data_IF_057370734449
#
_entry.id   IF_057370734449
#
_cell.length_a   1.000
_cell.length_b   1.000
_cell.length_c   1.000
_cell.angle_alpha   90.00
_cell.angle_beta   90.00
_cell.angle_gamma   90.00
#
_symmetry.space_group_name_H-M   'P 1'
#
loop_
_entity.id
_entity.type
_entity.pdbx_description
1 polymer ?
#
# COMPACT_ATOMS: atom_id res chain seq x y z
N UNK A 1 -31.48 29.06 -61.67
CA UNK A 1 -31.05 30.30 -60.92
C UNK A 1 -29.46 30.13 -61.09
N UNK A 2 -28.68 30.46 -61.86
CA UNK A 2 -27.07 30.43 -61.44
C UNK A 2 -26.53 31.41 -60.41
N UNK A 3 -26.21 30.99 -59.55
CA UNK A 3 -25.65 31.58 -58.06
C UNK A 3 -24.40 32.34 -58.99
N UNK A 4 -24.23 33.80 -59.09
CA UNK A 4 -22.78 34.12 -58.93
C UNK A 4 -22.27 34.15 -58.06
N UNK A 5 -21.18 33.17 -57.67
CA UNK A 5 -20.46 33.48 -56.09
C UNK A 5 -19.04 34.31 -56.84
N UNK A 6 -19.19 35.34 -56.68
CA UNK A 6 -18.15 36.73 -57.03
C UNK A 6 -17.54 36.20 -55.44
N UNK A 7 -16.42 35.38 -55.61
CA UNK A 7 -15.95 35.09 -53.98
C UNK A 7 -14.64 36.11 -53.97
N UNK A 8 -15.34 37.44 -53.08
CA UNK A 8 -14.44 38.32 -52.36
C UNK A 8 -13.02 38.09 -51.83
N UNK A 9 -12.33 38.40 -52.35
CA UNK A 9 -10.83 38.23 -52.37
C UNK A 9 -11.01 38.29 -50.40
N UNK A 10 -10.26 37.15 -49.74
CA UNK A 10 -9.99 36.87 -48.45
C UNK A 10 -8.96 38.09 -47.54
N UNK A 11 -8.40 38.88 -48.96
CA UNK A 11 -7.55 40.36 -48.17
C UNK A 11 -8.34 41.30 -48.42
N UNK A 12 -9.48 41.28 -48.73
CA UNK A 12 -10.07 42.77 -48.36
C UNK A 12 -11.11 42.55 -46.99
N UNK A 13 -11.22 43.52 -46.06
CA UNK A 13 -11.88 43.65 -44.62
C UNK A 13 -13.87 42.75 -45.13
N UNK A 14 -14.25 43.07 -45.89
CA UNK A 14 -15.59 42.40 -46.72
C UNK A 14 -15.39 41.25 -46.87
N UNK A 15 -14.32 40.48 -47.29
CA UNK A 15 -13.95 39.32 -47.58
C UNK A 15 -13.95 38.17 -46.10
N UNK A 16 -13.55 38.71 -45.28
CA UNK A 16 -12.79 38.65 -44.26
C UNK A 16 -14.24 38.22 -43.34
N UNK A 17 -14.92 39.16 -42.80
CA UNK A 17 -16.24 39.03 -42.81
C UNK A 17 -16.99 37.83 -43.22
N UNK A 18 -17.32 38.00 -44.67
CA UNK A 18 -18.24 37.00 -44.97
C UNK A 18 -17.77 35.16 -44.58
N UNK A 19 -16.36 35.28 -44.86
CA UNK A 19 -15.35 33.91 -44.59
C UNK A 19 -16.40 33.89 -43.21
N UNK A 20 -15.84 34.35 -42.11
CA UNK A 20 -15.65 34.33 -40.59
C UNK A 20 -17.36 34.11 -40.12
N UNK A 21 -17.99 35.14 -40.68
CA UNK A 21 -19.41 34.83 -40.45
C UNK A 21 -20.08 33.91 -40.82
N UNK A 22 -19.77 33.11 -42.15
CA UNK A 22 -20.12 31.92 -42.43
C UNK A 22 -19.37 30.95 -41.67
N UNK A 23 -18.14 30.42 -40.73
CA UNK A 23 -17.66 29.58 -40.35
C UNK A 23 -18.25 29.63 -38.86
N UNK A 24 -18.48 30.97 -38.27
CA UNK A 24 -19.52 30.67 -36.85
C UNK A 24 -20.24 30.52 -36.88
N UNK A 25 -21.30 30.95 -37.99
CA UNK A 25 -22.61 31.16 -38.13
C UNK A 25 -23.24 32.42 -37.16
N UNK A 26 -22.55 33.46 -36.92
CA UNK A 26 -22.71 34.85 -36.19
C UNK A 26 -22.20 35.69 -36.61
N UNK A 27 -22.64 37.01 -36.49
CA UNK A 27 -21.82 38.22 -37.39
C UNK A 27 -20.43 38.45 -36.78
N UNK A 28 -19.43 38.61 -37.11
CA UNK A 28 -18.27 38.43 -37.02
C UNK A 28 -17.73 39.65 -35.16
N UNK A 29 -18.56 40.80 -35.14
CA UNK A 29 -18.38 41.81 -34.29
C UNK A 29 -18.84 40.97 -33.18
N UNK A 30 -20.39 39.82 -33.31
CA UNK A 30 -20.65 39.32 -32.07
C UNK A 30 -19.98 38.37 -31.49
N UNK A 31 -19.20 37.59 -32.29
CA UNK A 31 -18.09 36.37 -31.77
C UNK A 31 -17.16 37.04 -31.24
N UNK A 32 -16.28 38.35 -31.85
CA UNK A 32 -15.56 39.22 -31.36
C UNK A 32 -15.74 39.85 -29.88
N UNK A 33 -17.08 40.18 -29.75
CA UNK A 33 -16.97 40.45 -28.19
C UNK A 33 -17.42 39.25 -27.37
N UNK A 34 -18.12 38.05 -28.02
CA UNK A 34 -18.06 36.76 -26.96
C UNK A 34 -16.73 36.55 -26.77
N UNK A 35 -15.56 36.54 -27.62
CA UNK A 35 -14.28 36.31 -27.22
C UNK A 35 -13.14 37.37 -26.31
N UNK A 36 -14.06 38.73 -26.41
CA UNK A 36 -13.51 39.22 -25.22
C UNK A 36 -13.90 39.36 -23.95
N UNK A 37 -15.64 39.33 -23.95
CA UNK A 37 -16.10 38.91 -22.31
C UNK A 37 -15.36 37.67 -22.23
N UNK A 38 -15.43 36.71 -22.78
CA UNK A 38 -14.65 35.07 -22.14
C UNK A 38 -13.12 35.30 -21.90
N UNK A 39 -12.44 35.67 -22.83
CA UNK A 39 -10.87 35.89 -22.00
C UNK A 39 -10.44 36.77 -21.69
N UNK A 40 -11.57 37.97 -21.68
CA UNK A 40 -10.40 39.11 -21.29
C UNK A 40 -10.90 39.84 -19.84
N UNK A 41 -12.34 39.64 -19.93
CA UNK A 41 -13.33 40.13 -18.26
C UNK A 41 -13.54 39.21 -17.63
N UNK A 42 -13.46 37.93 -17.62
CA UNK A 42 -13.77 36.93 -16.63
C UNK A 42 -12.26 36.87 -16.49
N UNK A 43 -10.94 36.78 -17.13
CA UNK A 43 -9.51 36.97 -16.56
C UNK A 43 -9.19 37.95 -15.22
N UNK A 44 -9.46 39.00 -16.04
CA UNK A 44 -9.78 40.35 -15.38
C UNK A 44 -10.82 40.38 -13.72
N UNK A 45 -11.70 39.86 -13.77
CA UNK A 45 -12.55 39.70 -12.66
C UNK A 45 -12.11 38.70 -11.21
N UNK A 46 -11.23 37.35 -12.02
CA UNK A 46 -10.86 36.84 -11.30
C UNK A 46 -9.38 37.05 -10.51
N UNK A 47 -8.50 38.04 -11.68
CA UNK A 47 -7.55 38.03 -10.64
C UNK A 47 -7.34 39.53 -9.67
N UNK A 48 -8.74 40.33 -10.07
CA UNK A 48 -8.65 42.19 -9.47
C UNK A 48 -10.04 42.10 -8.89
N UNK A 49 -11.04 41.08 -9.17
CA UNK A 49 -12.19 41.96 -8.71
C UNK A 49 -13.04 42.71 -9.71
N UNK A 50 -14.12 43.48 -9.30
CA UNK A 50 -14.55 44.34 -9.97
C UNK A 50 -13.74 45.62 -10.36
N UNK A 51 -13.98 46.06 -11.63
CA UNK A 51 -13.34 47.40 -11.74
C UNK A 51 -13.42 48.20 -11.20
N UNK A 52 -12.05 48.80 -10.59
CA UNK A 52 -11.77 50.37 -10.24
C UNK A 52 -11.24 51.28 -11.29
N UNK A 53 -12.28 51.90 -11.74
CA UNK A 53 -11.90 52.91 -13.13
C UNK A 53 -10.92 54.01 -12.39
N UNK A 54 -10.69 54.31 -11.05
CA UNK A 54 -9.09 54.97 -10.45
C UNK A 54 -8.19 54.39 -10.53
N UNK A 55 -8.10 52.69 -10.02
CA UNK A 55 -7.31 52.23 -10.37
C UNK A 55 -6.23 51.85 -11.24
N UNK A 56 -7.22 52.20 -12.94
CA UNK A 56 -6.54 51.87 -14.23
C UNK A 56 -6.05 53.27 -14.84
N UNK A 57 -5.34 53.24 -15.56
CA UNK A 57 -4.84 54.48 -16.30
C UNK A 57 -5.98 54.71 -17.52
N UNK A 58 -5.93 55.67 -18.00
CA UNK A 58 -7.32 56.22 -18.61
C UNK A 58 -6.81 55.61 -20.08
N UNK A 59 -7.92 55.68 -20.85
CA UNK A 59 -7.97 54.94 -22.40
C UNK A 59 -7.25 55.99 -23.37
N UNK A 60 -6.51 55.73 -24.36
CA UNK A 60 -6.65 56.71 -25.57
C UNK A 60 -7.50 57.02 -26.21
N UNK A 61 -7.44 57.82 -27.09
CA UNK A 61 -9.02 58.02 -27.52
C UNK A 61 -9.23 57.32 -28.90
N UNK A 62 -7.94 56.87 -29.59
CA UNK A 62 -8.04 55.71 -30.50
C UNK A 62 -7.98 54.21 -30.13
N UNK A 63 -7.92 53.78 -28.39
CA UNK A 63 -7.81 52.41 -27.96
C UNK A 63 -9.64 51.67 -27.89
N UNK A 64 -10.26 51.79 -28.94
CA UNK A 64 -11.75 50.67 -29.05
C UNK A 64 -11.24 49.80 -28.64
N UNK A 65 -10.32 49.02 -29.06
CA UNK A 65 -10.14 47.17 -28.10
C UNK A 65 -9.88 47.71 -26.72
N UNK A 66 -9.07 48.63 -26.23
CA UNK A 66 -9.02 49.19 -24.73
C UNK A 66 -10.75 49.18 -24.14
N UNK A 67 -11.07 50.09 -24.92
CA UNK A 67 -12.52 50.51 -24.45
C UNK A 67 -13.30 49.32 -24.22
N UNK A 68 -13.59 48.58 -24.99
CA UNK A 68 -14.48 47.16 -25.36
C UNK A 68 -14.11 46.13 -24.20
N UNK A 69 -12.97 46.24 -24.12
CA UNK A 69 -12.47 45.32 -22.91
C UNK A 69 -12.78 45.73 -21.44
N UNK A 70 -12.80 46.95 -21.24
CA UNK A 70 -12.78 47.56 -19.82
C UNK A 70 -14.93 47.58 -19.72
N UNK A 71 -15.51 47.72 -20.95
CA UNK A 71 -17.23 48.03 -21.45
C UNK A 71 -17.07 46.37 -20.24
N UNK A 72 -16.59 45.08 -21.01
CA UNK A 72 -17.19 43.74 -20.93
C UNK A 72 -16.79 43.39 -19.76
N UNK A 73 -15.42 44.05 -18.51
CA UNK A 73 -15.00 44.03 -17.57
C UNK A 73 -16.41 44.56 -16.70
N UNK A 74 -16.35 46.02 -16.80
CA UNK A 74 -17.65 46.68 -16.35
C UNK A 74 -18.65 46.18 -16.21
N UNK A 75 -18.99 45.16 -17.41
CA UNK A 75 -20.31 44.38 -17.60
C UNK A 75 -20.86 42.93 -16.36
N UNK A 76 -19.13 42.81 -15.94
CA UNK A 76 -19.80 41.78 -14.66
C UNK A 76 -19.60 42.72 -13.46
N UNK A 77 -19.40 43.53 -13.45
CA UNK A 77 -19.78 44.46 -12.36
C UNK A 77 -19.39 43.72 -10.59
N UNK A 78 -20.44 43.72 -9.57
CA UNK A 78 -19.70 43.17 -8.08
C UNK A 78 -19.73 41.42 -8.39
N UNK A 79 -19.52 41.20 -9.56
CA UNK A 79 -19.55 39.62 -9.34
C UNK A 79 -18.24 38.95 -8.86
N UNK A 80 -18.54 37.88 -7.75
CA UNK A 80 -17.33 37.64 -7.06
C UNK A 80 -16.23 36.91 -7.91
N UNK A 81 -15.35 36.34 -7.44
CA UNK A 81 -13.90 35.90 -8.23
C UNK A 81 -14.34 34.36 -8.31
N UNK A 82 -15.11 33.64 -7.78
CA UNK A 82 -15.58 32.51 -7.55
C UNK A 82 -16.90 32.34 -8.50
N UNK A 83 -17.53 33.50 -8.84
CA UNK A 83 -18.74 33.57 -9.85
C UNK A 83 -18.18 33.60 -11.32
N UNK A 84 -16.88 34.40 -11.13
CA UNK A 84 -16.22 34.85 -12.54
C UNK A 84 -15.19 33.60 -13.01
N UNK A 85 -14.61 32.55 -12.00
CA UNK A 85 -14.36 31.60 -12.48
C UNK A 85 -15.17 30.37 -13.02
N UNK A 86 -16.51 30.17 -12.37
CA UNK A 86 -17.62 29.69 -12.47
C UNK A 86 -18.02 30.11 -13.84
N UNK A 87 -18.43 31.36 -14.63
CA UNK A 87 -19.21 31.78 -15.65
C UNK A 87 -17.84 32.02 -16.74
N UNK A 88 -16.62 31.71 -16.34
CA UNK A 88 -15.46 31.26 -17.61
C UNK A 88 -16.00 29.77 -17.84
N UNK A 89 -15.50 29.18 -17.01
CA UNK A 89 -15.51 27.58 -16.90
C UNK A 89 -16.88 27.01 -17.58
N UNK A 90 -18.12 27.63 -17.08
CA UNK A 90 -19.56 27.31 -17.98
C UNK A 90 -19.19 27.97 -19.77
N UNK A 91 -18.53 29.01 -19.95
CA UNK A 91 -18.63 29.87 -21.21
C UNK A 91 -17.51 28.65 -22.07
N UNK A 92 -16.30 27.96 -21.29
CA UNK A 92 -15.87 26.91 -22.10
C UNK A 92 -16.31 26.07 -22.37
N UNK A 93 -16.81 25.34 -21.24
CA UNK A 93 -17.74 24.41 -21.72
C UNK A 93 -18.87 24.28 -22.76
N UNK A 94 -19.36 25.26 -22.87
CA UNK A 94 -19.92 25.33 -23.56
C UNK A 94 -20.01 25.61 -25.27
N UNK A 95 -18.11 26.28 -25.06
CA UNK A 95 -17.88 26.98 -26.92
C UNK A 95 -17.10 25.75 -27.04
N UNK A 96 -16.39 24.70 -25.74
CA UNK A 96 -15.54 23.86 -26.57
C UNK A 96 -15.93 22.00 -25.93
N UNK A 97 -16.75 21.54 -27.08
CA UNK A 97 -17.00 20.37 -26.87
C UNK A 97 -15.48 19.04 -25.99
N UNK A 98 -14.54 19.54 -26.85
CA UNK A 98 -13.43 18.79 -25.66
C UNK A 98 -13.09 19.42 -24.20
N UNK A 99 -13.24 20.27 -23.75
CA UNK A 99 -13.29 20.71 -22.64
C UNK A 99 -13.52 20.04 -21.51
N UNK A 100 -14.38 19.27 -21.71
CA UNK A 100 -15.06 17.75 -20.46
C UNK A 100 -14.36 17.16 -20.12
N UNK A 101 -13.95 16.56 -21.27
CA UNK A 101 -13.46 15.29 -21.40
C UNK A 101 -12.05 15.35 -21.04
N UNK A 102 -10.90 16.32 -21.47
CA UNK A 102 -9.99 16.75 -21.36
C UNK A 102 -9.82 17.31 -19.99
N UNK A 103 -10.58 18.06 -19.12
CA UNK A 103 -10.74 17.81 -17.57
C UNK A 103 -11.11 16.43 -17.00
N UNK A 104 -11.79 15.73 -17.21
CA UNK A 104 -11.88 14.08 -16.43
C UNK A 104 -11.36 13.52 -16.95
N UNK A 105 -9.73 13.46 -17.74
CA UNK A 105 -8.88 12.79 -18.30
C UNK A 105 -7.68 13.19 -16.91
N UNK A 106 -7.49 14.35 -16.64
CA UNK A 106 -7.12 14.98 -15.82
C UNK A 106 -7.51 14.95 -14.29
N UNK A 107 -8.60 14.64 -13.81
CA UNK A 107 -9.16 14.13 -12.58
C UNK A 107 -8.76 12.44 -12.68
N UNK A 108 -9.24 12.03 -13.46
CA UNK A 108 -8.58 10.73 -13.28
C UNK A 108 -7.22 10.47 -13.11
N UNK A 109 -6.13 11.17 -13.51
CA UNK A 109 -4.76 11.57 -13.23
C UNK A 109 -4.32 11.38 -11.97
N UNK A 110 -4.89 12.53 -11.28
CA UNK A 110 -4.71 13.06 -9.89
C UNK A 110 -5.79 11.96 -9.08
N UNK A 111 -6.40 11.24 -9.29
CA UNK A 111 -7.45 9.70 -8.46
C UNK A 111 -6.13 8.86 -8.43
N UNK A 112 -6.03 8.23 -9.77
CA UNK A 112 -5.14 6.98 -10.02
C UNK A 112 -3.70 7.60 -9.66
N UNK A 113 -2.92 8.88 -9.36
CA UNK A 113 -1.47 8.85 -8.24
C UNK A 113 -1.95 8.98 -7.07
N UNK A 114 -2.85 9.68 -6.53
CA UNK A 114 -3.23 9.26 -4.72
C UNK A 114 -3.46 8.07 -4.76
N UNK A 115 -4.25 7.01 -5.32
CA UNK A 115 -4.70 5.47 -4.93
C UNK A 115 -2.97 5.14 -5.02
N UNK A 116 -2.05 5.71 -5.99
CA UNK A 116 -0.99 5.01 -5.95
C UNK A 116 -0.08 4.85 -4.92
N UNK A 117 0.00 6.04 -4.56
CA UNK A 117 0.37 6.39 -3.39
C UNK A 117 -0.01 6.13 -1.89
N UNK A 118 -1.80 5.97 -1.90
CA UNK A 118 -1.59 4.81 -0.92
C UNK A 118 -1.67 3.39 -0.97
N UNK A 119 -1.41 2.80 -2.05
CA UNK A 119 -1.59 1.92 -2.04
C UNK A 119 0.25 1.56 -2.29
N UNK A 120 0.88 2.13 -2.46
CA UNK A 120 2.88 2.16 -1.84
C UNK A 120 3.13 2.30 -0.67
N UNK A 121 2.08 3.32 0.33
CA UNK A 121 2.21 3.40 1.78
C UNK A 121 1.60 1.89 2.40
N UNK A 122 0.73 1.63 2.67
CA UNK A 122 -0.02 0.58 2.83
C UNK A 122 1.55 -0.69 2.05
N UNK A 123 1.98 -1.22 1.21
CA UNK A 123 2.65 -2.04 1.03
C UNK A 123 4.31 -1.68 1.63
N UNK A 124 4.15 -0.68 2.07
CA UNK A 124 5.46 -0.50 2.51
C UNK A 124 5.24 -0.96 3.91
N UNK A 125 4.05 -0.48 4.79
CA UNK A 125 3.68 -0.48 5.53
C UNK A 125 3.53 -2.28 6.13
N UNK A 126 2.67 -3.47 5.05
CA UNK A 126 2.59 -4.47 5.06
C UNK A 126 3.97 -4.85 5.23
N UNK A 127 5.16 -4.55 4.31
CA UNK A 127 6.31 -5.11 4.09
C UNK A 127 7.04 -5.23 5.74
N UNK A 128 7.24 -3.88 6.11
CA UNK A 128 7.82 -3.43 7.26
C UNK A 128 7.20 -4.33 8.42
N UNK A 129 5.76 -4.75 8.55
CA UNK A 129 5.22 -5.19 9.75
C UNK A 129 5.40 -6.67 9.22
N UNK A 130 5.42 -7.32 8.33
CA UNK A 130 6.31 -9.01 8.03
C UNK A 130 8.19 -8.52 8.33
N UNK A 131 8.55 -7.85 8.04
CA UNK A 131 9.98 -7.96 8.63
C UNK A 131 9.99 -8.08 10.04
N UNK A 132 8.92 -7.24 10.75
CA UNK A 132 9.32 -7.32 12.26
C UNK A 132 8.72 -8.62 12.63
N UNK A 133 7.69 -8.88 12.34
CA UNK A 133 7.01 -10.30 12.53
C UNK A 133 8.12 -11.24 12.52
N UNK A 134 9.21 -11.77 10.94
CA UNK A 134 9.92 -12.52 11.21
C UNK A 134 11.30 -12.38 11.52
N UNK A 135 11.52 -10.92 12.27
CA UNK A 135 12.51 -10.68 12.91
C UNK A 135 12.26 -11.02 14.75
N UNK A 136 10.82 -10.87 15.33
CA UNK A 136 10.40 -11.44 16.66
C UNK A 136 10.66 -12.79 16.55
N UNK A 137 10.15 -13.74 15.36
CA UNK A 137 10.00 -15.01 15.29
C UNK A 137 11.65 -15.60 15.55
N UNK A 138 12.80 -15.16 14.78
CA UNK A 138 13.94 -15.67 15.33
C UNK A 138 14.34 -15.39 16.24
N UNK A 139 14.11 -13.67 16.99
CA UNK A 139 14.86 -14.07 18.15
C UNK A 139 13.97 -14.50 19.15
N UNK A 140 12.63 -14.73 19.18
CA UNK A 140 11.97 -15.77 20.23
C UNK A 140 12.64 -17.35 19.78
N UNK A 141 12.36 -18.02 18.51
CA UNK A 141 13.44 -19.31 18.85
C UNK A 141 15.21 -18.87 19.04
N UNK A 142 15.83 -18.16 18.91
CA UNK A 142 17.08 -17.88 19.23
C UNK A 142 17.16 -18.06 21.08
N UNK A 143 16.41 -17.01 21.10
CA UNK A 143 16.39 -16.71 22.85
C UNK A 143 15.65 -18.04 23.36
N UNK A 144 14.72 -19.16 22.87
CA UNK A 144 14.62 -20.74 23.75
C UNK A 144 15.52 -21.43 23.41
N UNK A 145 16.13 -21.85 22.20
CA UNK A 145 17.75 -22.48 22.11
C UNK A 145 18.48 -21.86 22.77
N UNK A 146 18.85 -20.95 23.03
CA UNK A 146 19.73 -20.11 24.09
C UNK A 146 19.56 -21.20 25.78
N UNK A 147 17.97 -20.47 26.01
CA UNK A 147 17.83 -20.76 27.41
C UNK A 147 17.44 -22.57 27.53
N UNK A 148 17.43 -23.19 26.57
CA UNK A 148 17.37 -24.93 26.52
C UNK A 148 19.22 -25.06 26.75
N UNK A 149 20.06 -24.19 25.87
CA UNK A 149 21.56 -24.66 25.90
C UNK A 149 22.05 -24.51 27.39
N UNK A 150 21.79 -23.22 28.00
CA UNK A 150 21.88 -23.30 29.14
C UNK A 150 21.47 -24.27 30.35
N UNK A 151 20.65 -24.29 30.08
CA UNK A 151 20.00 -25.70 31.00
C UNK A 151 20.51 -26.95 30.68
N UNK A 152 20.82 -27.27 29.60
CA UNK A 152 21.44 -28.41 29.27
C UNK A 152 23.18 -28.06 30.03
N UNK A 153 23.94 -27.11 30.01
CA UNK A 153 24.83 -26.56 30.45
C UNK A 153 24.80 -27.06 32.00
N UNK A 154 23.71 -26.08 32.36
CA UNK A 154 23.66 -26.57 34.23
C UNK A 154 23.62 -27.47 34.75
N UNK A 155 23.04 -28.22 33.76
CA UNK A 155 23.00 -30.24 34.30
C UNK A 155 24.18 -31.02 34.02
N UNK A 156 24.74 -30.25 33.40
CA UNK A 156 25.92 -31.09 32.95
C UNK A 156 27.43 -30.71 34.08
N UNK A 157 27.32 -29.27 34.36
CA UNK A 157 27.93 -29.15 35.14
C UNK A 157 27.82 -29.16 36.61
N UNK A 158 26.32 -29.66 36.95
CA UNK A 158 26.06 -30.24 38.16
C UNK A 158 26.57 -31.49 38.41
N UNK A 159 26.20 -32.66 37.45
CA UNK A 159 26.45 -33.70 37.21
C UNK A 159 27.93 -33.93 37.45
N UNK A 160 28.65 -33.16 36.57
CA UNK A 160 30.24 -33.33 36.95
C UNK A 160 30.66 -32.69 38.32
N UNK A 161 30.49 -32.01 38.55
CA UNK A 161 30.65 -31.13 40.52
C UNK A 161 30.76 -32.22 41.13
N UNK A 162 29.35 -33.58 41.04
CA UNK A 162 29.08 -34.44 41.93
C UNK A 162 30.04 -35.39 41.27
N UNK A 163 30.46 -36.39 40.21
CA UNK A 163 31.20 -37.05 39.81
C UNK A 163 32.70 -37.53 39.18
N UNK A 164 33.50 -35.59 39.42
CA UNK A 164 34.55 -35.16 38.69
C UNK A 164 35.90 -35.74 39.68
N UNK A 165 35.38 -35.98 40.78
CA UNK A 165 36.26 -36.63 41.72
C UNK A 165 37.06 -38.50 41.13
N UNK A 166 35.81 -38.86 41.22
CA UNK A 166 35.74 -39.92 40.90
C UNK A 166 36.49 -40.41 39.63
N UNK A 167 36.24 -39.43 38.72
CA UNK A 167 36.71 -39.45 36.94
C UNK A 167 37.86 -39.67 37.05
N UNK A 168 38.73 -38.21 37.73
CA UNK A 168 39.78 -38.06 37.98
C UNK A 168 40.95 -38.76 38.88
N UNK A 169 39.96 -39.51 39.74
CA UNK A 169 40.75 -40.68 40.52
C UNK A 169 41.09 -41.82 39.06
N UNK A 170 40.26 -42.16 38.32
CA UNK A 170 40.08 -43.13 37.64
C UNK A 170 41.06 -42.85 36.30
N UNK A 171 41.21 -41.62 35.91
CA UNK A 171 42.00 -41.22 34.75
C UNK A 171 43.13 -40.85 34.88
N UNK A 172 43.74 -40.73 36.29
CA UNK A 172 44.93 -40.96 36.87
C UNK A 172 45.85 -42.54 37.05
N UNK A 173 44.79 -43.20 37.47
CA UNK A 173 44.83 -44.81 37.33
C UNK A 173 45.56 -44.90 36.38
N UNK A 174 44.62 -44.99 34.64
CA UNK A 174 44.59 -45.20 33.48
C UNK A 174 46.11 -44.48 32.87
N UNK A 175 46.72 -43.01 33.15
CA UNK A 175 47.90 -42.13 32.32
C UNK A 175 48.15 -40.97 33.38
N UNK A 176 49.04 -42.05 34.39
CA UNK A 176 49.70 -41.11 35.75
C UNK A 176 50.90 -40.28 35.10
N UNK A 177 51.40 -40.05 34.05
CA UNK A 177 52.15 -39.14 34.05
C UNK A 177 51.74 -38.19 32.54
N UNK A 178 50.23 -38.46 32.45
CA UNK A 178 49.75 -37.69 30.71
C UNK A 178 48.51 -36.69 31.15
N UNK A 179 48.69 -35.92 31.64
CA UNK A 179 47.47 -34.76 31.83
C UNK A 179 46.35 -34.58 30.92
N UNK A 180 46.81 -34.57 29.34
CA UNK A 180 46.33 -34.28 28.14
C UNK A 180 45.23 -35.38 27.84
N UNK A 181 46.16 -37.07 27.96
CA UNK A 181 45.30 -37.52 28.31
C UNK A 181 43.94 -38.27 29.37
N UNK A 182 44.41 -37.54 30.74
CA UNK A 182 43.56 -37.63 31.62
C UNK A 182 42.44 -36.76 31.10
N UNK A 183 42.32 -35.37 30.54
CA UNK A 183 41.59 -34.81 30.67
C UNK A 183 40.50 -35.25 29.22
N UNK A 184 41.08 -35.76 27.80
CA UNK A 184 40.54 -36.57 27.10
C UNK A 184 39.38 -37.28 27.70
N UNK A 185 39.88 -38.47 28.52
CA UNK A 185 39.38 -39.55 29.35
C UNK A 185 37.87 -39.21 29.95
N UNK A 186 39.04 -38.36 31.15
CA UNK A 186 37.52 -37.73 31.95
C UNK A 186 36.49 -37.23 31.24
N UNK A 187 36.70 -36.10 30.35
CA UNK A 187 35.50 -35.29 29.03
C UNK A 187 34.54 -36.80 28.70
N UNK A 188 35.37 -37.79 28.21
CA UNK A 188 34.20 -38.97 27.57
C UNK A 188 33.98 -39.58 28.47
N UNK A 189 34.30 -39.88 29.70
CA UNK A 189 33.52 -40.12 30.86
C UNK A 189 32.25 -39.59 31.37
N UNK A 190 32.42 -38.10 31.40
CA UNK A 190 31.26 -36.99 31.40
C UNK A 190 30.67 -37.07 30.55
N UNK A 191 30.91 -37.19 29.44
CA UNK A 191 30.07 -36.92 28.27
C UNK A 191 28.62 -38.63 27.95
N UNK A 192 29.64 -39.73 28.67
CA UNK A 192 28.91 -41.22 28.45
C UNK A 192 28.16 -40.67 30.23
N UNK A 193 28.06 -40.31 31.57
CA UNK A 193 27.61 -40.20 32.60
C UNK A 193 26.60 -39.55 32.04
N UNK A 194 26.48 -38.27 31.51
CA UNK A 194 25.19 -37.18 30.94
C UNK A 194 24.28 -38.15 30.47
N UNK A 195 24.89 -38.92 29.29
CA UNK A 195 23.98 -39.91 28.15
C UNK A 195 23.08 -40.60 29.11
N UNK A 196 23.59 -41.68 29.67
CA UNK A 196 22.81 -42.08 30.86
C UNK A 196 22.15 -41.72 31.27
N UNK A 197 22.20 -40.99 32.17
CA UNK A 197 21.51 -40.19 33.27
C UNK A 197 19.80 -39.38 32.54
N UNK A 198 20.32 -38.56 30.92
CA UNK A 198 19.19 -38.32 30.06
C UNK A 198 18.88 -39.72 29.71
N UNK A 199 19.26 -40.35 29.48
CA UNK A 199 18.55 -42.20 29.26
C UNK A 199 17.81 -42.24 29.99
N UNK A 200 17.74 -42.49 31.70
CA UNK A 200 17.07 -42.23 32.46
C UNK A 200 16.09 -41.62 33.06
N UNK A 201 16.46 -40.18 32.88
CA UNK A 201 15.08 -39.57 32.91
C UNK A 201 14.03 -39.45 31.65
N UNK A 202 14.36 -40.06 30.71
CA UNK A 202 13.29 -39.98 29.97
C UNK A 202 12.35 -41.72 30.02
N UNK A 203 13.01 -42.23 30.74
CA UNK A 203 12.43 -43.48 31.38
C UNK A 203 11.33 -43.02 32.59
N UNK A 204 12.11 -42.35 33.16
CA UNK A 204 11.11 -42.33 34.43
C UNK A 204 10.13 -41.28 34.07
N UNK A 205 9.98 -40.20 33.07
CA UNK A 205 9.12 -39.06 32.38
C UNK A 205 8.24 -39.87 31.86
N UNK A 206 8.29 -41.02 31.17
CA UNK A 206 7.69 -42.47 30.45
C UNK A 206 6.43 -42.51 31.33
N UNK A 207 7.24 -43.36 32.75
CA UNK A 207 6.54 -44.39 33.47
C UNK A 207 5.71 -42.92 34.54
N UNK A 208 6.31 -42.05 34.89
CA UNK A 208 5.32 -41.06 35.22
C UNK A 208 4.11 -40.79 34.33
N UNK A 209 4.12 -40.40 33.21
CA UNK A 209 3.21 -40.59 32.28
C UNK A 209 2.20 -40.85 31.85
N UNK A 210 2.84 -42.73 32.60
CA UNK A 210 1.77 -43.69 32.06
C UNK A 210 1.02 -43.61 33.43
N UNK A 211 2.18 -43.41 34.50
CA UNK A 211 0.80 -43.42 35.70
C UNK A 211 -0.37 -42.94 35.77
N UNK A 212 -0.50 -41.56 35.57
CA UNK A 212 -1.05 -40.39 35.58
C UNK A 212 -2.59 -40.65 34.44
N UNK A 213 -2.12 -41.88 33.40
CA UNK A 213 -3.25 -42.17 32.42
C UNK A 213 -3.91 -43.50 32.85
N UNK A 214 -3.42 -44.27 34.59
CA UNK A 214 -4.02 -45.15 35.08
C UNK A 214 -4.53 -44.84 36.21
N UNK A 215 -4.92 -43.58 36.68
CA UNK A 215 -5.45 -42.96 37.72
C UNK A 215 -6.99 -41.86 37.06
N UNK A 216 -7.31 -41.93 35.41
CA UNK A 216 -8.82 -41.77 35.14
C UNK A 216 -9.40 -42.59 34.51
N UNK A 217 -9.80 -43.92 34.92
CA UNK A 217 -10.18 -44.53 34.50
C UNK A 217 -10.65 -45.53 35.69
N UNK A 218 -11.09 -45.41 36.33
CA UNK A 218 -11.71 -45.87 38.15
C UNK A 218 -12.59 -45.39 38.99
N UNK A 219 -13.99 -44.65 37.97
CA UNK A 219 -14.97 -44.73 38.35
C UNK A 219 -16.16 -44.76 37.37
N UNK A 220 -16.19 -46.38 37.49
CA UNK A 220 -17.23 -46.61 37.01
C UNK A 220 -18.88 -46.58 37.89
N UNK A 221 -19.80 -45.07 38.37
CA UNK A 221 -21.14 -45.78 38.65
C UNK A 221 -22.09 -44.84 37.44
N UNK A 222 -22.88 -45.72 36.25
CA UNK A 222 -24.43 -45.51 35.76
C UNK A 222 -24.67 -44.09 36.07
N UNK A 223 -24.94 -43.74 34.61
CA UNK A 223 -26.82 -44.08 34.06
C UNK A 223 -26.84 -43.56 32.69
N UNK A 224 -27.60 -44.86 31.95
CA UNK A 224 -28.62 -44.20 31.49
C UNK A 224 -28.71 -43.36 30.01
N UNK A 225 -28.74 -43.60 28.99
CA UNK A 225 -30.15 -43.86 27.83
C UNK A 225 -29.70 -42.21 26.82
N UNK A 226 -29.28 -42.26 25.85
CA UNK A 226 -30.02 -41.79 24.58
C UNK A 226 -28.87 -42.20 23.14
N UNK A 227 -28.74 -42.69 22.16
CA UNK A 227 -29.35 -42.58 21.08
C UNK A 227 -28.92 -41.07 20.03
N UNK A 228 -28.51 -40.61 19.08
CA UNK A 228 -28.51 -41.69 17.79
C UNK A 228 -27.55 -41.76 16.65
N UNK A 229 -26.95 -42.91 16.06
CA UNK A 229 -26.10 -42.67 15.09
C UNK A 229 -27.02 -42.17 13.70
N UNK A 230 -26.12 -42.16 13.29
CA UNK A 230 -26.29 -42.24 11.34
C UNK A 230 -24.80 -42.32 10.94
N UNK A 231 -24.16 -43.42 10.41
CA UNK A 231 -23.07 -43.58 9.34
C UNK A 231 -23.91 -43.52 8.27
N UNK A 232 -22.75 -42.74 7.32
CA UNK A 232 -22.85 -43.32 5.72
C UNK A 232 -22.04 -42.54 5.02
N UNK A 233 -21.01 -44.00 4.99
CA UNK A 233 -19.68 -43.89 4.00
C UNK A 233 -20.20 -42.94 2.34
N UNK A 234 -19.50 -42.98 1.80
CA UNK A 234 -18.69 -43.00 0.07
C UNK A 234 -17.66 -42.24 0.23
N UNK A 235 -17.04 -42.44 -0.24
CA UNK A 235 -15.20 -42.20 -0.58
C UNK A 235 -15.45 -42.10 -2.13
N UNK A 236 -15.03 -40.76 -2.65
CA UNK A 236 -14.15 -40.95 -3.67
C UNK A 236 -13.25 -39.86 -3.78
N UNK A 237 -11.88 -40.28 -4.20
CA UNK A 237 -10.41 -39.38 -4.38
C UNK A 237 -10.41 -39.01 -5.97
N UNK A 238 -10.71 -37.78 -5.91
CA UNK A 238 -9.77 -37.55 -7.90
C UNK A 238 -8.93 -36.31 -7.54
N UNK A 239 -7.22 -36.47 -7.39
CA UNK A 239 -6.20 -35.78 -7.59
C UNK A 239 -6.10 -35.54 -9.10
N UNK A 240 -6.35 -34.00 -9.41
CA UNK A 240 -5.51 -33.86 -10.74
C UNK A 240 -4.65 -32.63 -11.00
N UNK A 241 -3.35 -33.44 -11.12
CA UNK A 241 -2.06 -32.77 -11.50
C UNK A 241 -1.88 -33.06 -13.04
N UNK A 242 -1.47 -31.42 -13.79
CA UNK A 242 -0.78 -31.43 -15.11
C UNK A 242 -0.81 -32.27 -16.22
N UNK A 243 -1.25 -32.05 -17.34
CA UNK A 243 -0.64 -31.92 -18.75
C UNK A 243 -0.13 -30.98 -19.10
N UNK A 244 1.06 -30.60 -19.59
CA UNK A 244 1.44 -29.84 -21.22
C UNK A 244 1.87 -31.72 -21.91
N UNK A 245 1.85 -31.97 -23.45
CA UNK A 245 2.36 -31.02 -24.76
C UNK A 245 1.00 -30.91 -25.56
N UNK A 246 1.94 -30.30 -26.68
CA UNK A 246 2.67 -29.95 -27.55
C UNK A 246 2.83 -28.48 -28.09
#
# INVERSE_FOLDING_TARGET
MKVNTEKIPLETDQGIIESEERRWGLPLKEVYKHGLLFYKAYTQQTAHGPLDVNSVPPLGVLDVIGRDRRAAWQALGHMSQIQAMAGFIHTLDRLCPSFRPYIEAIQKDFEDKKEQEVKKEQQLKNHKELEDRVLLERDSHNNAKLTEEEQVQRVKDALNAQSYEQFYEYAQQQFPDNVDHQAVLIRQLQDKHYQEYIQQLAVDERLAKSHINFNEEDTFETNDAKKDCNSNDTDIIDSKWMVYPE
#
